data_IF_653738260551
#
_entry.id   IF_653738260551
#
_cell.length_a   1.000
_cell.length_b   1.000
_cell.length_c   1.000
_cell.angle_alpha   90.00
_cell.angle_beta   90.00
_cell.angle_gamma   90.00
#
_symmetry.space_group_name_H-M   'P 1'
#
loop_
_entity.id
_entity.type
_entity.pdbx_description
1 polymer ?
#
# COMPACT_ATOMS: atom_id res chain seq x y z
N UNK A 1 29.25 -34.50 -23.88
CA UNK A 1 28.73 -33.63 -25.56
C UNK A 1 27.18 -33.24 -25.28
N UNK A 2 26.84 -31.88 -24.70
CA UNK A 2 25.45 -31.40 -24.80
C UNK A 2 25.51 -30.06 -24.03
N UNK A 3 25.57 -29.23 -24.65
CA UNK A 3 25.68 -28.01 -24.55
C UNK A 3 24.22 -27.41 -24.07
N UNK A 4 24.07 -27.07 -22.41
CA UNK A 4 22.76 -26.49 -22.51
C UNK A 4 22.83 -24.67 -22.74
N UNK A 5 22.40 -23.93 -23.01
CA UNK A 5 22.24 -22.81 -23.13
C UNK A 5 21.72 -22.20 -22.54
N UNK A 6 22.36 -21.16 -21.61
CA UNK A 6 21.67 -20.68 -20.99
C UNK A 6 21.38 -19.05 -21.28
N UNK A 7 20.00 -19.10 -21.22
CA UNK A 7 18.84 -18.27 -21.81
C UNK A 7 19.32 -16.59 -20.52
N UNK A 8 19.63 -16.02 -21.42
CA UNK A 8 20.15 -14.65 -20.47
C UNK A 8 18.90 -13.57 -20.96
N UNK A 9 18.38 -13.42 -19.84
CA UNK A 9 17.09 -12.44 -19.72
C UNK A 9 17.92 -10.77 -19.74
N UNK A 10 18.17 -10.19 -20.60
CA UNK A 10 18.29 -8.67 -20.81
C UNK A 10 16.98 -7.94 -20.43
N UNK A 11 17.52 -7.50 -18.74
CA UNK A 11 16.40 -5.98 -18.38
C UNK A 11 17.39 -4.43 -19.63
N UNK A 12 16.63 -4.17 -19.81
CA UNK A 12 16.65 -3.13 -20.79
C UNK A 12 16.09 -1.84 -19.94
N UNK A 13 16.78 -1.68 -19.15
CA UNK A 13 16.67 -0.46 -18.11
C UNK A 13 17.71 0.61 -18.00
N UNK A 14 18.36 0.93 -18.68
CA UNK A 14 19.71 1.94 -18.75
C UNK A 14 19.55 3.33 -18.32
N UNK A 15 19.70 3.12 -16.64
CA UNK A 15 20.99 3.54 -16.21
C UNK A 15 21.12 3.62 -14.92
N UNK A 16 22.83 3.27 -14.86
CA UNK A 16 23.56 2.81 -13.79
C UNK A 16 23.21 4.12 -12.83
N UNK A 17 22.48 3.55 -11.63
CA UNK A 17 22.73 3.99 -10.30
C UNK A 17 23.31 3.15 -9.42
N UNK A 18 24.80 4.21 -8.77
CA UNK A 18 25.88 3.30 -8.10
C UNK A 18 25.41 2.96 -7.11
N UNK A 19 24.95 1.36 -6.71
CA UNK A 19 24.58 1.27 -5.46
C UNK A 19 25.83 0.72 -4.74
N UNK A 20 26.61 2.05 -4.48
CA UNK A 20 27.17 1.59 -2.97
C UNK A 20 26.84 1.45 -1.76
N UNK A 21 27.67 0.34 -1.79
CA UNK A 21 27.60 -0.60 0.02
C UNK A 21 26.14 -0.14 0.67
N UNK A 22 25.83 -1.95 0.98
CA UNK A 22 25.64 -2.33 2.23
C UNK A 22 24.65 -3.92 2.17
N UNK A 23 25.02 -4.85 2.24
CA UNK A 23 24.82 -6.11 1.83
C UNK A 23 24.14 -6.12 3.26
N UNK A 24 22.88 -5.57 2.78
CA UNK A 24 21.69 -5.83 4.32
C UNK A 24 20.37 -5.93 3.31
N UNK A 25 20.19 -7.24 3.73
CA UNK A 25 18.24 -7.39 2.91
C UNK A 25 17.81 -7.34 1.66
N UNK A 26 18.16 -8.08 0.13
CA UNK A 26 17.84 -8.54 -0.58
C UNK A 26 16.26 -8.49 -0.37
N UNK A 27 15.53 -9.21 1.01
CA UNK A 27 14.31 -9.38 1.11
C UNK A 27 13.05 -8.22 1.49
N UNK A 28 13.88 -7.31 1.56
CA UNK A 28 13.12 -6.29 2.29
C UNK A 28 11.72 -5.03 1.49
N UNK A 29 10.78 -5.39 1.64
CA UNK A 29 9.75 -4.41 0.99
C UNK A 29 9.79 -3.13 1.80
N UNK A 30 9.89 -3.10 2.61
CA UNK A 30 9.84 -2.09 3.67
C UNK A 30 11.29 -1.56 4.47
N UNK A 31 12.20 -0.69 4.64
CA UNK A 31 13.43 -0.44 5.34
C UNK A 31 13.49 0.66 5.97
N UNK A 32 12.98 1.32 6.84
CA UNK A 32 13.06 2.62 8.17
C UNK A 32 14.65 2.42 8.68
N UNK A 33 15.04 3.37 8.52
CA UNK A 33 16.18 3.70 9.39
C UNK A 33 16.68 5.25 10.54
N UNK A 34 16.58 5.25 11.11
CA UNK A 34 16.27 6.26 12.64
C UNK A 34 15.85 7.37 11.80
N UNK A 35 14.42 7.34 11.69
CA UNK A 35 13.41 7.72 10.78
C UNK A 35 12.58 8.69 12.01
N UNK A 36 12.58 10.06 11.91
CA UNK A 36 11.98 11.01 12.85
C UNK A 36 10.94 11.81 11.77
N UNK A 37 10.09 12.13 12.30
CA UNK A 37 8.94 12.91 11.43
C UNK A 37 8.51 14.23 12.78
N UNK A 38 9.05 15.54 12.56
CA UNK A 38 8.76 16.63 13.34
C UNK A 38 7.81 17.42 12.58
N UNK A 39 6.22 18.22 12.73
CA UNK A 39 5.76 18.85 12.59
C UNK A 39 5.71 20.35 13.59
N UNK A 40 5.79 21.66 12.72
CA UNK A 40 5.38 23.03 13.18
C UNK A 40 4.23 23.15 13.18
N UNK A 41 3.53 23.47 14.68
CA UNK A 41 2.24 23.86 14.73
C UNK A 41 2.31 25.28 15.67
N UNK A 42 1.75 26.38 14.83
CA UNK A 42 1.68 27.63 15.71
C UNK A 42 3.92 27.61 16.23
N UNK A 43 4.07 28.41 16.77
CA UNK A 43 5.80 28.24 17.41
C UNK A 43 6.06 27.45 18.08
N UNK A 44 5.13 26.17 18.33
CA UNK A 44 5.73 24.74 18.91
C UNK A 44 6.00 23.75 18.01
N UNK A 45 7.25 23.23 17.73
CA UNK A 45 7.61 22.06 17.47
C UNK A 45 7.05 20.67 17.97
N UNK A 46 6.40 19.62 17.66
CA UNK A 46 6.14 18.78 18.20
C UNK A 46 6.96 17.11 17.27
N UNK A 47 7.46 15.73 17.95
CA UNK A 47 7.71 15.15 17.31
C UNK A 47 6.52 14.10 17.39
N UNK A 48 5.80 13.64 15.67
CA UNK A 48 5.04 12.55 15.47
C UNK A 48 5.92 11.15 15.60
N UNK A 49 6.65 11.22 14.93
CA UNK A 49 7.46 9.73 14.94
C UNK A 49 8.90 10.16 15.27
N UNK A 50 9.69 9.61 16.35
CA UNK A 50 10.80 9.75 16.67
C UNK A 50 11.46 8.42 16.84
N UNK A 51 12.71 8.70 16.17
CA UNK A 51 14.07 7.46 16.19
C UNK A 51 13.41 6.11 15.59
N UNK A 52 12.72 6.35 14.63
CA UNK A 52 12.01 4.50 14.17
C UNK A 52 12.30 3.81 13.64
N UNK A 53 13.52 2.33 13.85
CA UNK A 53 14.00 1.73 13.16
C UNK A 53 12.64 0.40 12.74
N UNK A 54 12.06 0.18 11.41
CA UNK A 54 11.44 -0.64 11.07
C UNK A 54 11.59 -1.42 9.61
N UNK A 55 11.35 -2.21 9.53
CA UNK A 55 11.32 -3.22 8.26
C UNK A 55 10.50 -4.41 8.12
N UNK A 56 9.91 -4.58 6.96
CA UNK A 56 8.48 -5.50 6.27
C UNK A 56 9.19 -6.19 5.61
N UNK A 57 8.89 -7.64 5.25
CA UNK A 57 9.38 -8.57 4.35
C UNK A 57 8.35 -8.71 3.24
N UNK A 58 8.40 -9.51 1.89
CA UNK A 58 7.47 -9.89 1.14
C UNK A 58 6.68 -11.45 2.13
N UNK A 59 5.65 -11.00 1.98
CA UNK A 59 4.90 -11.78 2.75
C UNK A 59 4.85 -11.64 4.17
N UNK A 60 5.17 -10.84 4.80
CA UNK A 60 4.72 -10.61 6.32
C UNK A 60 3.38 -9.64 5.98
N UNK A 61 2.72 -10.11 7.37
CA UNK A 61 1.87 -9.82 8.62
C UNK A 61 1.86 -8.83 9.33
N UNK A 62 1.78 -7.67 9.25
CA UNK A 62 2.31 -6.71 10.21
C UNK A 62 1.53 -6.13 10.51
N UNK A 63 1.35 -5.87 12.08
CA UNK A 63 0.30 -5.19 12.49
C UNK A 63 0.53 -3.72 14.05
N UNK A 64 0.37 -2.78 13.41
CA UNK A 64 1.09 -1.70 14.26
C UNK A 64 -0.47 -1.51 15.18
N UNK A 65 -0.06 -0.99 16.42
CA UNK A 65 -1.73 -1.10 17.55
C UNK A 65 -0.83 0.27 18.72
N UNK A 66 -1.67 1.13 18.60
CA UNK A 66 -1.67 1.99 19.88
C UNK A 66 -2.54 3.27 20.19
N UNK A 67 -2.88 4.19 20.62
CA UNK A 67 -3.54 5.35 20.87
C UNK A 67 -3.83 6.42 20.14
N UNK A 68 -5.11 6.99 19.39
CA UNK A 68 -4.95 7.76 18.39
C UNK A 68 -4.27 8.49 18.79
N UNK A 69 -3.63 9.55 17.67
CA UNK A 69 -2.63 10.52 18.12
C UNK A 69 -0.99 10.35 18.25
N UNK A 70 -1.01 9.19 18.15
CA UNK A 70 0.43 8.51 18.71
C UNK A 70 1.68 8.28 18.01
N UNK A 71 1.13 9.17 16.38
CA UNK A 71 1.95 8.77 14.76
C UNK A 71 2.03 7.76 13.84
N UNK A 72 0.63 6.88 14.29
CA UNK A 72 0.61 5.71 13.20
C UNK A 72 0.20 5.99 11.67
N UNK A 73 -0.65 6.54 11.53
CA UNK A 73 -1.03 7.44 10.20
C UNK A 73 0.20 8.20 9.53
N UNK A 74 1.02 9.14 10.47
CA UNK A 74 2.10 9.92 9.61
C UNK A 74 3.18 8.87 9.66
N UNK A 75 3.36 7.30 10.57
CA UNK A 75 4.39 6.53 9.56
C UNK A 75 3.82 5.92 8.63
N UNK A 76 2.45 5.46 8.33
CA UNK A 76 2.00 5.21 7.48
C UNK A 76 2.00 5.69 5.88
N UNK A 77 2.00 7.45 6.34
CA UNK A 77 2.39 8.38 5.04
C UNK A 77 3.61 8.16 5.05
N UNK A 78 4.43 8.26 5.51
CA UNK A 78 5.93 7.90 4.98
C UNK A 78 6.16 6.93 4.55
N UNK A 79 5.74 5.68 5.03
CA UNK A 79 5.78 4.62 4.35
C UNK A 79 5.28 4.19 3.48
N UNK A 80 4.27 5.22 2.45
CA UNK A 80 3.64 5.26 1.33
C UNK A 80 4.43 6.04 0.53
N UNK A 81 5.31 6.82 0.31
CA UNK A 81 5.41 8.10 0.19
C UNK A 81 4.95 9.12 0.29
N UNK A 82 4.06 9.56 0.40
CA UNK A 82 3.05 10.69 0.93
C UNK A 82 3.16 11.92 1.69
N UNK A 83 4.54 11.13 2.57
CA UNK A 83 5.32 12.56 3.30
C UNK A 83 6.97 11.69 3.83
N UNK A 84 7.75 13.09 3.41
CA UNK A 84 8.84 12.93 3.57
C UNK A 84 9.37 12.82 5.61
N UNK A 85 10.06 12.35 5.62
CA UNK A 85 10.78 12.01 7.27
C UNK A 85 11.69 13.48 7.23
N UNK A 86 12.02 13.78 8.41
CA UNK A 86 12.89 15.25 8.62
C UNK A 86 13.95 14.58 9.42
N UNK A 87 13.98 13.43 9.65
CA UNK A 87 15.69 12.39 9.36
C UNK A 87 15.51 11.28 9.22
N UNK A 88 16.54 10.48 8.88
CA UNK A 88 16.71 8.92 8.74
C UNK A 88 16.30 8.99 7.38
N UNK A 89 16.33 7.88 7.21
CA UNK A 89 16.14 7.27 5.33
C UNK A 89 14.88 6.27 5.62
N UNK A 90 13.73 6.50 4.86
CA UNK A 90 12.69 5.13 4.00
C UNK A 90 12.85 4.62 2.75
N UNK A 91 13.27 3.17 2.75
CA UNK A 91 13.86 2.87 1.43
C UNK A 91 12.20 1.57 1.41
N UNK A 92 11.73 1.87 0.16
CA UNK A 92 10.91 1.12 -0.37
C UNK A 92 11.15 0.59 -1.45
N UNK A 93 11.07 -0.77 -1.72
CA UNK A 93 11.69 -1.89 -2.54
C UNK A 93 12.99 -1.56 -3.20
N UNK A 94 13.61 -1.62 -2.64
CA UNK A 94 15.39 -1.08 -2.72
C UNK A 94 15.75 0.54 -3.21
N UNK A 95 14.35 1.24 -3.10
CA UNK A 95 14.68 2.58 -3.49
C UNK A 95 14.76 3.78 -2.00
N UNK A 96 15.54 4.40 -1.95
CA UNK A 96 15.20 5.23 -0.60
C UNK A 96 15.08 6.19 -1.02
N UNK A 97 13.46 6.40 -1.02
CA UNK A 97 12.58 7.55 -1.32
C UNK A 97 12.97 9.11 -0.27
N UNK A 98 13.45 8.89 0.71
CA UNK A 98 14.00 10.35 1.83
C UNK A 98 14.84 10.65 0.38
N UNK A 99 15.62 10.72 -0.14
CA UNK A 99 16.59 11.34 -0.57
C UNK A 99 16.56 12.59 -1.77
N UNK A 100 16.83 13.76 -1.55
CA UNK A 100 16.46 15.10 -2.55
C UNK A 100 16.23 14.81 -3.60
N UNK A 101 17.55 13.65 -4.27
CA UNK A 101 17.72 13.12 -5.75
C UNK A 101 16.26 12.51 -6.48
N UNK A 102 15.42 12.07 -5.45
CA UNK A 102 14.06 11.70 -6.36
C UNK A 102 12.97 12.09 -5.98
N UNK A 103 12.53 12.45 -7.29
CA UNK A 103 11.55 12.92 -7.53
C UNK A 103 9.96 12.96 -7.21
N UNK A 104 8.71 13.82 -7.23
CA UNK A 104 7.62 13.38 -6.66
C UNK A 104 7.22 12.15 -7.65
N UNK A 105 7.27 12.48 -8.82
CA UNK A 105 6.99 11.60 -10.09
C UNK A 105 7.43 10.07 -9.76
N UNK A 106 8.82 9.88 -10.17
CA UNK A 106 9.11 8.72 -9.36
C UNK A 106 8.58 7.91 -8.55
N UNK A 107 8.12 8.63 -7.19
CA UNK A 107 8.25 7.97 -6.03
C UNK A 107 6.44 8.00 -6.00
N UNK A 108 5.73 8.58 -6.45
CA UNK A 108 4.33 8.32 -7.54
C UNK A 108 4.01 6.73 -7.96
N UNK A 109 5.01 6.97 -9.08
CA UNK A 109 5.24 5.42 -10.12
C UNK A 109 5.35 4.67 -9.37
N UNK A 110 6.25 4.28 -8.62
CA UNK A 110 6.33 3.45 -7.35
C UNK A 110 5.30 2.73 -6.68
N UNK A 111 4.33 3.97 -6.18
CA UNK A 111 3.10 3.86 -5.45
C UNK A 111 2.01 3.39 -6.52
N UNK A 112 1.84 3.87 -7.53
CA UNK A 112 0.64 3.63 -7.99
C UNK A 112 0.98 2.01 -8.52
N UNK A 113 2.17 1.33 -8.92
CA UNK A 113 2.66 0.32 -9.32
C UNK A 113 2.54 -1.15 -8.49
N UNK A 114 2.81 -0.15 -7.10
CA UNK A 114 3.62 -1.40 -5.85
C UNK A 114 2.66 -1.46 -4.48
N UNK A 115 2.29 0.01 -4.22
CA UNK A 115 1.49 0.28 -3.08
C UNK A 115 0.06 0.34 -3.21
N UNK A 116 -0.70 -0.25 -2.50
CA UNK A 116 -2.25 -0.59 -2.36
C UNK A 116 -2.23 0.06 -0.78
N UNK A 117 -3.24 1.30 -0.75
CA UNK A 117 -3.07 2.65 0.36
C UNK A 117 -4.72 2.29 0.58
N UNK A 118 -5.09 2.25 1.54
CA UNK A 118 -6.54 2.41 2.91
C UNK A 118 -6.15 2.86 3.65
N UNK A 119 -7.11 4.53 3.45
CA UNK A 119 -6.84 5.54 4.25
C UNK A 119 -7.94 5.06 5.78
N UNK A 120 -7.64 5.63 6.58
CA UNK A 120 -8.98 5.81 7.63
C UNK A 120 -10.63 6.94 7.36
N UNK A 121 -10.13 7.64 6.47
CA UNK A 121 -11.00 8.47 5.20
C UNK A 121 -11.43 7.94 4.57
N UNK A 122 -13.05 7.85 4.22
CA UNK A 122 -13.59 7.32 2.97
C UNK A 122 -13.41 8.08 2.01
N UNK A 123 -12.77 7.31 1.03
CA UNK A 123 -12.12 8.45 0.02
C UNK A 123 -12.53 7.84 -1.07
N UNK A 124 -13.49 7.35 -1.17
CA UNK A 124 -14.18 7.02 -2.98
C UNK A 124 -14.36 8.28 -3.64
N UNK A 125 -14.21 8.29 -4.86
CA UNK A 125 -15.01 9.37 -5.84
C UNK A 125 -16.61 9.00 -5.96
N UNK A 126 -16.89 10.24 -5.70
CA UNK A 126 -18.36 10.33 -5.52
C UNK A 126 -19.29 10.12 -6.87
N UNK A 127 -18.77 10.69 -7.78
CA UNK A 127 -19.37 10.78 -9.42
C UNK A 127 -18.99 9.07 -10.09
N UNK A 128 -18.34 8.41 -9.29
CA UNK A 128 -18.38 7.24 -10.23
C UNK A 128 -18.97 6.11 -9.58
N UNK A 129 -19.39 4.86 -9.71
CA UNK A 129 -20.25 3.90 -9.34
C UNK A 129 -18.76 2.88 -8.42
N UNK A 130 -18.82 2.18 -7.95
CA UNK A 130 -18.44 1.40 -7.31
C UNK A 130 -17.28 0.89 -7.97
N UNK A 131 -17.94 -0.01 -9.06
CA UNK A 131 -16.98 -0.65 -10.27
C UNK A 131 -16.12 0.64 -10.53
N UNK A 132 -16.41 1.48 -11.41
CA UNK A 132 -15.58 2.36 -11.91
C UNK A 132 -14.24 3.14 -10.47
N UNK A 133 -14.41 3.10 -9.84
CA UNK A 133 -13.95 3.28 -8.46
C UNK A 133 -12.68 2.15 -7.88
N UNK A 134 -12.70 1.12 -8.10
CA UNK A 134 -12.03 -0.27 -8.03
C UNK A 134 -11.20 -0.16 -9.10
N UNK A 135 -11.58 0.12 -10.11
CA UNK A 135 -10.97 -0.25 -11.56
C UNK A 135 -10.07 1.14 -11.79
N UNK A 136 -10.52 2.63 -11.10
CA UNK A 136 -9.52 3.57 -11.17
C UNK A 136 -7.63 3.65 -11.53
N UNK A 137 -7.57 3.10 -10.62
CA UNK A 137 -6.00 2.66 -10.32
C UNK A 137 -5.35 2.22 -11.04
N UNK A 138 -5.65 1.75 -11.66
CA UNK A 138 -5.31 0.67 -12.94
C UNK A 138 -4.98 1.61 -14.42
N UNK A 139 -6.64 2.15 -14.38
CA UNK A 139 -6.31 3.38 -15.48
C UNK A 139 -5.36 4.71 -15.30
N UNK A 140 -5.76 5.12 -14.08
CA UNK A 140 -4.27 5.80 -13.53
C UNK A 140 -3.07 5.69 -13.78
N UNK A 141 -2.66 4.29 -13.44
CA UNK A 141 -1.47 3.69 -13.68
C UNK A 141 -1.14 3.61 -15.34
N UNK A 142 -1.64 3.17 -16.12
CA UNK A 142 -1.49 2.63 -17.06
C UNK A 142 -1.55 4.50 -18.21
N UNK A 143 -2.44 5.27 -17.53
CA UNK A 143 -2.02 7.29 -17.95
C UNK A 143 -0.89 7.65 -17.92
N UNK A 144 -0.27 7.00 -16.75
CA UNK A 144 1.38 7.85 -16.42
C UNK A 144 2.23 6.87 -17.15
N UNK A 145 2.17 5.95 -17.74
CA UNK A 145 3.15 5.18 -17.86
C UNK A 145 3.60 5.14 -19.59
N UNK A 146 2.02 5.83 -19.97
CA UNK A 146 2.23 6.06 -21.78
C UNK A 146 2.67 7.72 -21.94
N UNK A 147 2.67 8.33 -21.15
CA UNK A 147 3.91 9.79 -21.11
C UNK A 147 5.43 9.43 -21.40
N UNK A 148 5.83 8.16 -21.31
CA UNK A 148 7.01 8.09 -21.64
C UNK A 148 7.17 6.95 -22.80
N UNK A 149 6.12 6.65 -23.88
CA UNK A 149 5.98 5.91 -24.64
C UNK A 149 4.97 6.97 -25.73
N UNK A 150 5.48 7.41 -27.31
CA UNK A 150 4.41 7.87 -27.69
C UNK A 150 2.95 6.97 -28.68
N UNK A 151 3.38 5.81 -28.75
CA UNK A 151 2.32 4.99 -29.08
C UNK A 151 0.96 4.90 -27.93
N UNK A 152 -0.05 5.66 -28.46
CA UNK A 152 -0.97 5.85 -27.58
C UNK A 152 -2.49 4.89 -27.87
N UNK A 153 -1.90 3.40 -27.32
CA UNK A 153 -3.25 2.57 -27.39
C UNK A 153 -4.06 2.43 -26.62
N UNK A 154 -5.17 2.92 -27.38
CA UNK A 154 -6.90 3.16 -27.31
C UNK A 154 -7.21 1.85 -26.04
N UNK A 155 -7.37 2.11 -24.86
CA UNK A 155 -7.51 0.98 -23.97
C UNK A 155 -8.46 -0.17 -24.54
N UNK A 156 -8.35 -0.79 -24.96
CA UNK A 156 -9.05 -2.04 -25.72
C UNK A 156 -10.11 -2.22 -25.16
N UNK A 157 -11.65 -2.57 -25.33
CA UNK A 157 -12.79 -2.61 -25.24
C UNK A 157 -12.86 -3.82 -24.07
N UNK A 158 -11.59 -5.38 -24.62
CA UNK A 158 -11.20 -6.41 -24.18
C UNK A 158 -10.27 -5.91 -22.72
N UNK A 159 -9.51 -4.99 -22.70
CA UNK A 159 -8.97 -4.38 -21.30
C UNK A 159 -9.46 -3.75 -19.99
N UNK A 160 -10.54 -3.34 -20.75
CA UNK A 160 -11.25 -3.08 -20.20
C UNK A 160 -12.24 -3.83 -19.46
N UNK A 161 -13.06 -5.00 -20.06
CA UNK A 161 -13.83 -6.20 -19.52
C UNK A 161 -13.09 -6.86 -18.67
N UNK A 162 -11.82 -6.98 -19.11
CA UNK A 162 -11.02 -8.21 -18.15
C UNK A 162 -10.54 -7.48 -16.82
N UNK A 163 -10.30 -6.15 -16.65
CA UNK A 163 -10.46 -5.32 -15.56
C UNK A 163 -11.79 -5.42 -14.91
N UNK A 164 -12.96 -5.39 -15.49
CA UNK A 164 -14.28 -5.51 -14.49
C UNK A 164 -14.50 -6.90 -14.43
N UNK A 165 -13.92 -8.06 -14.55
CA UNK A 165 -14.29 -9.02 -14.57
C UNK A 165 -13.55 -9.42 -13.02
N UNK A 166 -12.21 -8.95 -13.18
CA UNK A 166 -11.29 -8.88 -12.26
C UNK A 166 -11.83 -8.42 -10.69
N UNK A 167 -12.31 -7.03 -11.23
CA UNK A 167 -12.84 -6.06 -10.15
C UNK A 167 -14.12 -6.68 -9.54
N UNK A 168 -14.79 -7.30 -10.22
CA UNK A 168 -16.02 -8.35 -9.88
C UNK A 168 -15.91 -8.69 -8.98
N UNK A 169 -14.83 -9.71 -9.29
CA UNK A 169 -14.14 -11.12 -8.37
C UNK A 169 -13.76 -10.86 -6.70
N UNK A 170 -13.05 -9.31 -7.13
CA UNK A 170 -12.61 -8.36 -6.02
C UNK A 170 -14.26 -8.60 -4.70
N UNK A 171 -14.35 -7.81 -5.28
CA UNK A 171 -15.79 -7.07 -5.10
C UNK A 171 -16.85 -8.82 -4.19
N UNK A 172 -16.75 -9.97 -5.21
CA UNK A 172 -17.59 -10.79 -4.46
C UNK A 172 -16.64 -11.37 -3.26
N UNK A 173 -15.38 -11.49 -3.21
CA UNK A 173 -14.42 -11.97 -2.37
C UNK A 173 -15.06 -11.09 -0.80
N UNK A 174 -15.26 -9.87 -1.15
CA UNK A 174 -15.77 -8.61 -0.07
C UNK A 174 -17.14 -8.40 -0.07
N UNK A 175 -17.90 -9.90 -0.33
CA UNK A 175 -19.63 -9.51 0.00
C UNK A 175 -20.02 -8.33 -0.67
N UNK A 176 -19.38 -7.66 -2.17
CA UNK A 176 -20.40 -6.11 -1.98
C UNK A 176 -20.27 -6.10 -3.89
N UNK A 177 -20.31 -7.00 -4.69
CA UNK A 177 -20.49 -7.43 -5.82
C UNK A 177 -22.03 -7.20 -6.08
N UNK A 178 -23.10 -6.72 -5.33
CA UNK A 178 -24.10 -6.70 -5.83
C UNK A 178 -24.44 -5.31 -6.19
N UNK A 179 -23.09 -4.09 -5.10
CA UNK A 179 -22.87 -3.21 -4.96
C UNK A 179 -22.59 -2.35 -6.19
N UNK A 180 -22.15 -3.06 -7.22
CA UNK A 180 -20.92 -2.63 -8.04
C UNK A 180 -21.46 -1.50 -8.97
N UNK A 181 -22.57 -1.51 -9.17
CA UNK A 181 -23.17 -0.21 -10.12
C UNK A 181 -24.16 1.10 -9.48
N UNK A 182 -23.95 0.55 -7.62
CA UNK A 182 -24.14 1.83 -7.07
C UNK A 182 -22.94 2.78 -6.84
N UNK A 183 -23.58 4.18 -6.36
CA UNK A 183 -22.57 5.22 -5.97
C UNK A 183 -22.40 5.75 -4.40
N UNK A 184 -21.48 6.19 -4.02
CA UNK A 184 -20.67 5.96 -2.79
C UNK A 184 -21.72 6.47 -1.96
N UNK A 185 -22.34 7.28 -1.86
CA UNK A 185 -23.54 7.98 -1.21
C UNK A 185 -24.77 6.84 -1.33
N UNK A 186 -24.77 5.74 -1.49
CA UNK A 186 -25.56 4.44 -1.39
C UNK A 186 -25.05 3.66 -0.76
N UNK A 187 -23.77 3.58 -0.26
CA UNK A 187 -23.45 2.84 0.55
C UNK A 187 -23.32 3.18 2.43
N UNK A 188 -23.08 1.95 2.89
CA UNK A 188 -22.87 1.78 4.14
C UNK A 188 -21.51 2.16 4.35
N UNK A 189 -21.09 2.61 5.71
CA UNK A 189 -19.60 2.88 6.07
C UNK A 189 -18.89 1.54 6.05
N UNK A 190 -19.19 0.72 6.39
CA UNK A 190 -18.57 -1.23 6.15
C UNK A 190 -18.88 -1.40 4.44
N UNK A 191 -20.07 -1.46 3.89
CA UNK A 191 -19.85 -1.74 2.93
C UNK A 191 -18.84 -0.93 1.73
N UNK A 192 -18.50 0.74 2.28
CA UNK A 192 -17.64 1.57 1.54
C UNK A 192 -16.11 1.27 1.53
N UNK A 193 -15.80 1.14 3.19
CA UNK A 193 -14.86 -0.06 3.42
C UNK A 193 -14.27 -0.97 2.83
N UNK A 194 -15.25 -2.25 2.28
CA UNK A 194 -14.82 -3.13 2.09
C UNK A 194 -14.40 -2.78 0.55
N UNK A 195 -15.45 -1.49 -0.01
CA UNK A 195 -14.50 -1.34 -1.73
C UNK A 195 -13.44 -0.47 -1.51
N UNK A 196 -13.15 0.57 -0.92
CA UNK A 196 -11.84 0.59 -0.67
C UNK A 196 -11.01 -0.27 -0.70
N UNK A 197 -11.03 -1.79 0.28
CA UNK A 197 -9.82 -2.43 0.17
C UNK A 197 -9.95 -2.81 -0.99
N UNK A 198 -11.17 -3.40 -2.02
CA UNK A 198 -10.91 -3.56 -3.50
C UNK A 198 -10.34 -3.12 -4.40
N UNK A 199 -10.44 -1.59 -4.03
CA UNK A 199 -9.65 -0.73 -4.88
C UNK A 199 -8.36 -0.89 -4.78
N UNK A 200 -7.81 -0.56 -3.13
CA UNK A 200 -6.32 -0.94 -2.93
C UNK A 200 -5.32 -2.58 -4.02
N UNK A 201 -6.34 -3.24 -4.18
CA UNK A 201 -5.83 -4.75 -4.46
C UNK A 201 -6.22 -4.86 -6.32
N UNK A 202 -6.51 -4.05 -6.43
CA UNK A 202 -6.77 -4.15 -8.17
C UNK A 202 -5.42 -3.92 -8.67
N UNK A 203 -4.51 -3.44 -8.26
CA UNK A 203 -3.18 -3.67 -9.08
C UNK A 203 -2.54 -4.20 -8.07
N UNK A 204 -2.54 -5.87 -7.85
CA UNK A 204 -1.95 -6.93 -7.29
C UNK A 204 -0.52 -5.89 -6.62
N UNK A 205 -1.00 -5.10 -5.66
CA UNK A 205 0.24 -4.66 -4.99
C UNK A 205 1.27 -5.51 -4.20
N UNK A 206 2.64 -5.23 -4.10
CA UNK A 206 3.60 -5.86 -3.20
C UNK A 206 3.26 -5.48 -2.30
N UNK A 207 2.81 -4.26 -1.42
CA UNK A 207 2.80 -4.01 -0.35
C UNK A 207 1.53 -2.93 -0.11
N UNK A 208 0.68 -4.21 0.79
CA UNK A 208 -0.71 -3.14 0.97
C UNK A 208 -0.66 -3.04 3.18
N UNK A 209 -0.89 -1.36 2.68
CA UNK A 209 -1.14 -0.52 3.67
C UNK A 209 -2.56 -0.23 3.88
N UNK A 210 -3.14 -0.24 5.11
CA UNK A 210 -4.27 0.12 5.76
C UNK A 210 -4.38 0.53 7.12
N UNK A 211 -5.02 1.61 7.02
CA UNK A 211 -5.38 2.41 8.45
C UNK A 211 -7.00 1.75 8.88
N UNK A 212 -7.15 1.14 10.00
CA UNK A 212 -8.42 0.63 10.61
C UNK A 212 -9.20 0.37 9.51
N UNK A 213 -8.86 -1.08 8.55
CA UNK A 213 -9.62 -1.46 7.92
C UNK A 213 -10.79 -2.12 8.18
N UNK A 214 -11.16 -2.33 9.33
CA UNK A 214 -12.22 -3.06 9.81
C UNK A 214 -13.05 -2.59 10.99
N UNK A 215 -12.99 -0.96 10.84
CA UNK A 215 -13.15 0.00 11.85
C UNK A 215 -15.13 0.36 12.06
N UNK A 216 -15.59 -0.24 10.71
CA UNK A 216 -17.12 -0.10 10.60
C UNK A 216 -17.80 -1.42 10.14
N UNK A 217 -17.03 -2.72 10.05
CA UNK A 217 -17.51 -4.14 10.12
C UNK A 217 -17.76 -4.87 11.22
N UNK A 218 -18.67 -5.80 11.00
CA UNK A 218 -19.10 -6.38 12.12
C UNK A 218 -17.72 -7.40 11.63
N UNK A 219 -17.81 -8.88 12.72
CA UNK A 219 -17.35 -9.89 12.87
C UNK A 219 -16.95 -10.60 11.90
N UNK A 220 -17.81 -11.13 11.64
CA UNK A 220 -17.72 -11.98 9.97
C UNK A 220 -17.04 -11.16 9.02
N UNK A 221 -17.65 -10.00 9.09
CA UNK A 221 -16.75 -9.05 7.50
C UNK A 221 -15.45 -9.18 7.80
N UNK A 222 -14.87 -8.61 8.99
CA UNK A 222 -13.94 -8.42 9.48
C UNK A 222 -13.06 -9.95 9.24
N UNK A 223 -13.56 -11.43 9.58
CA UNK A 223 -13.12 -12.24 9.29
C UNK A 223 -12.70 -12.36 7.87
N UNK A 224 -13.65 -11.80 7.23
CA UNK A 224 -13.66 -11.89 5.48
C UNK A 224 -12.66 -11.13 5.05
N UNK A 225 -12.15 -9.96 5.50
CA UNK A 225 -10.97 -9.06 5.32
C UNK A 225 -9.92 -9.26 5.66
N UNK A 226 -9.62 -10.25 6.88
CA UNK A 226 -8.65 -10.45 7.42
C UNK A 226 -8.45 -11.90 6.40
N UNK A 227 -9.06 -12.82 6.37
CA UNK A 227 -8.79 -13.62 5.59
C UNK A 227 -8.11 -13.70 4.14
N UNK A 228 -8.92 -12.25 3.65
CA UNK A 228 -8.32 -12.28 2.36
C UNK A 228 -6.87 -11.29 2.52
N UNK A 229 -6.41 -10.74 3.41
CA UNK A 229 -5.44 -9.98 3.68
C UNK A 229 -4.30 -11.36 3.84
N UNK A 230 -4.65 -12.11 4.60
CA UNK A 230 -3.70 -13.46 4.51
C UNK A 230 -3.55 -14.06 3.42
N UNK A 231 -4.96 -13.71 2.78
CA UNK A 231 -4.43 -14.37 1.28
C UNK A 231 -3.10 -13.98 0.23
N UNK A 232 -3.55 -12.47 0.64
CA UNK A 232 -2.40 -11.57 -0.40
C UNK A 232 -1.26 -11.98 0.33
N UNK A 233 -0.34 -12.52 1.80
CA UNK A 233 0.31 -12.68 2.01
C UNK A 233 0.92 -14.12 1.61
N UNK A 234 0.17 -14.88 1.77
CA UNK A 234 0.49 -16.08 0.54
C UNK A 234 0.88 -15.98 -0.87
N UNK A 235 0.33 -15.02 -1.13
CA UNK A 235 0.82 -14.80 -2.72
C UNK A 235 1.92 -13.99 -2.34
N UNK A 236 2.44 -13.70 -1.54
CA UNK A 236 4.39 -12.69 -1.57
C UNK A 236 3.98 -11.57 -1.12
N UNK A 237 2.62 -10.85 -1.10
CA UNK A 237 2.58 -9.42 -0.61
C UNK A 237 2.87 -9.05 0.67
N UNK A 238 3.20 -8.11 1.22
CA UNK A 238 3.71 -7.48 2.63
C UNK A 238 2.73 -6.69 2.98
N UNK A 239 1.89 -7.13 3.98
CA UNK A 239 0.56 -6.58 4.70
C UNK A 239 0.86 -5.47 5.99
N UNK A 240 0.94 -4.18 5.74
CA UNK A 240 1.09 -3.79 7.00
C UNK A 240 -0.16 -2.45 7.54
N UNK A 241 -1.07 -3.28 8.50
CA UNK A 241 -2.47 -2.97 9.24
C UNK A 241 -2.05 -2.19 10.03
N UNK A 242 -2.54 -0.63 10.30
CA UNK A 242 -2.76 -0.15 11.76
C UNK A 242 -4.74 -0.14 12.27
N UNK A 243 -4.23 -0.46 13.24
CA UNK A 243 -5.62 -1.04 14.27
C UNK A 243 -5.66 -0.95 15.62
N UNK A 244 -6.88 -1.18 15.98
CA UNK A 244 -7.39 -1.23 17.55
C UNK A 244 -7.97 -2.07 17.70
N UNK A 245 -8.01 -3.24 16.86
CA UNK A 245 -9.04 -4.84 16.71
C UNK A 245 -8.26 -5.75 17.49
N UNK A 246 -8.33 -6.25 18.61
CA UNK A 246 -6.82 -7.32 18.65
C UNK A 246 -7.71 -8.22 18.25
N UNK A 247 -8.55 -9.08 17.56
CA UNK A 247 -8.73 -9.68 16.16
C UNK A 247 -7.85 -9.68 15.44
N UNK A 248 -8.28 -8.46 14.54
CA UNK A 248 -6.57 -8.19 13.51
C UNK A 248 -5.34 -8.55 13.91
N UNK A 249 -5.29 -7.71 14.79
CA UNK A 249 -3.72 -7.93 15.50
C UNK A 249 -3.05 -9.42 16.04
N UNK A 250 -4.11 -10.01 16.30
CA UNK A 250 -3.83 -11.32 16.71
C UNK A 250 -3.39 -11.98 15.97
N UNK A 251 -4.07 -11.86 14.17
CA UNK A 251 -3.82 -12.44 12.97
C UNK A 251 -2.65 -11.89 12.20
N UNK A 252 -1.81 -10.92 12.86
CA UNK A 252 -0.39 -10.63 12.28
C UNK A 252 0.59 -11.38 12.55
N UNK A 253 1.89 -11.54 11.90
CA UNK A 253 3.00 -12.42 12.32
C UNK A 253 3.57 -11.80 13.21
N UNK A 254 3.36 -10.41 13.02
CA UNK A 254 4.49 -9.82 14.02
C UNK A 254 3.56 -8.12 14.79
N UNK A 255 3.62 -8.09 15.80
CA UNK A 255 2.93 -6.96 16.39
C UNK A 255 3.83 -5.74 16.60
N UNK A 256 3.21 -4.54 16.47
CA UNK A 256 3.92 -3.52 17.24
C UNK A 256 3.63 -2.85 17.75
N UNK A 257 3.72 -2.14 18.95
CA UNK A 257 2.71 -0.82 19.77
C UNK A 257 3.46 0.70 19.24
N UNK A 258 2.83 1.50 19.03
CA UNK A 258 3.59 2.97 18.87
C UNK A 258 2.94 3.75 19.59
N UNK A 259 3.33 4.09 20.76
CA UNK A 259 3.32 4.98 22.07
C UNK A 259 4.22 6.28 21.68
N UNK A 260 3.68 7.39 22.00
CA UNK A 260 4.11 8.82 21.54
C UNK A 260 5.60 9.44 20.34
N UNK A 261 5.36 8.60 19.39
CA UNK A 261 5.80 8.65 17.75
C UNK A 261 6.79 7.40 18.23
N UNK A 262 7.12 6.30 18.96
CA UNK A 262 8.15 5.31 19.46
C UNK A 262 7.48 3.96 18.98
N UNK A 263 8.02 3.33 18.08
CA UNK A 263 7.18 1.96 17.53
C UNK A 263 8.45 1.05 18.69
N UNK A 264 7.77 -0.13 19.02
CA UNK A 264 8.50 -0.98 19.84
C UNK A 264 7.57 -2.52 19.15
N UNK A 265 8.32 -3.20 19.53
CA UNK A 265 7.65 -4.80 18.95
C UNK A 265 7.30 -5.24 20.07
N UNK A 266 6.05 -5.97 20.23
CA UNK A 266 5.51 -6.61 21.09
C UNK A 266 6.01 -8.09 21.38
#
# INVERSE_FOLDING_TARGET
>A
MSEMASEVVSNDLGDSVNLGDSVDSVDSVVNLKNVTREFKRKNRKFIAVDNVDFSIKAGDFVAIVGKSGNGKSTLLNMIAGLLKPTRGSVTIFGCNISLPSISDEQISAIRAKNIGFVTQSQTLLANLNVLDNVILPVMIARASSKRVDDSAQKLELNDYASLASRAMDLLKRLNVDDLAHCYPRELSGGEMRRVMIARALINKPRLLILDEPTGDLDSQNTQTVVSLLRDCTACGAAVLVVTHDESVAASADCVYTMDSGVLRAQ
#
